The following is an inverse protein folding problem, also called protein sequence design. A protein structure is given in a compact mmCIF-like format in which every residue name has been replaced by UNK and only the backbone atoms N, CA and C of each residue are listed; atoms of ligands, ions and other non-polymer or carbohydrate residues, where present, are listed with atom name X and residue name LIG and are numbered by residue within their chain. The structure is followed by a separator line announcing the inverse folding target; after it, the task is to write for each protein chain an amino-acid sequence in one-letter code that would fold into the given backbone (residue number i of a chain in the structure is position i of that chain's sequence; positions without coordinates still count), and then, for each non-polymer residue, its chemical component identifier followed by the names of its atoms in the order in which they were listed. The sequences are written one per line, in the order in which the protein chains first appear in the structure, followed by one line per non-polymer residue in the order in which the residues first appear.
data_IF_938584884722
#
_entry.id   IF_938584884722
#
_cell.length_a   1.000
_cell.length_b   1.000
_cell.length_c   1.000
_cell.angle_alpha   90.00
_cell.angle_beta   90.00
_cell.angle_gamma   90.00
#
_symmetry.space_group_name_H-M   'P 1'
#
loop_
_entity.id
_entity.type
_entity.pdbx_description
1 polymer ?
#
# COMPACT_ATOMS: atom_id res chain seq x y z
N UNK A 1 33.35 -34.15 18.97
CA UNK A 1 32.89 -32.91 19.15
C UNK A 1 32.47 -32.00 17.67
N UNK A 2 31.23 -31.59 18.06
CA UNK A 2 30.83 -30.75 16.55
C UNK A 2 30.72 -29.47 16.80
N UNK A 3 30.96 -28.57 16.01
CA UNK A 3 30.84 -27.06 16.13
C UNK A 3 29.75 -26.15 16.47
N UNK A 4 29.52 -25.48 16.90
CA UNK A 4 28.02 -25.10 17.32
C UNK A 4 27.95 -23.78 16.15
N UNK A 5 26.55 -24.21 15.59
CA UNK A 5 26.20 -23.25 14.85
C UNK A 5 26.43 -21.66 14.97
N UNK A 6 26.93 -21.03 13.55
CA UNK A 6 26.85 -19.63 13.99
C UNK A 6 25.77 -18.84 14.34
N UNK A 7 26.20 -18.16 15.04
CA UNK A 7 24.56 -16.85 15.92
C UNK A 7 23.97 -16.24 14.72
N UNK A 8 22.74 -16.44 14.62
CA UNK A 8 21.75 -15.82 13.38
C UNK A 8 21.88 -14.29 14.18
N UNK A 9 22.36 -13.28 13.39
CA UNK A 9 22.37 -11.91 13.83
C UNK A 9 20.74 -11.47 13.92
N UNK A 10 20.95 -10.94 15.45
CA UNK A 10 18.57 -10.39 15.69
C UNK A 10 18.44 -10.25 14.38
N UNK A 11 17.51 -10.41 13.73
CA UNK A 11 16.55 -10.40 12.91
C UNK A 11 16.11 -9.38 13.07
N UNK A 12 16.31 -8.12 13.14
CA UNK A 12 15.50 -6.42 13.34
C UNK A 12 14.19 -7.09 12.89
N UNK A 13 13.59 -6.74 14.72
CA UNK A 13 12.12 -6.99 14.67
C UNK A 13 11.46 -6.79 13.83
N UNK A 14 10.93 -6.94 12.83
CA UNK A 14 9.81 -6.49 11.82
C UNK A 14 8.47 -6.86 12.57
N UNK A 15 7.65 -6.01 12.58
CA UNK A 15 6.50 -6.39 13.22
C UNK A 15 5.69 -7.16 12.40
N UNK A 16 5.12 -7.71 13.23
CA UNK A 16 4.49 -8.88 12.35
C UNK A 16 3.35 -8.48 11.49
N UNK A 17 2.86 -8.73 10.43
CA UNK A 17 2.20 -8.82 9.16
C UNK A 17 0.53 -8.17 9.68
N UNK A 18 0.34 -7.26 9.69
CA UNK A 18 -0.91 -6.61 10.26
C UNK A 18 -1.00 -6.12 11.43
N UNK A 19 -0.23 -5.62 12.03
CA UNK A 19 0.26 -4.64 12.60
C UNK A 19 0.39 -3.43 12.60
N UNK A 20 -0.12 -2.59 12.64
CA UNK A 20 -0.37 -0.95 12.35
C UNK A 20 -0.06 0.06 13.15
N UNK A 21 0.75 -0.25 14.01
CA UNK A 21 0.81 0.12 15.72
C UNK A 21 1.95 1.39 15.15
N UNK A 22 3.09 0.85 14.54
CA UNK A 22 4.21 1.93 14.15
C UNK A 22 4.76 2.92 12.96
N UNK A 23 3.09 2.98 12.25
CA UNK A 23 3.61 3.33 10.60
C UNK A 23 3.67 5.15 11.17
N UNK A 24 4.76 5.37 10.59
CA UNK A 24 4.90 7.16 11.06
C UNK A 24 3.35 8.46 10.55
N UNK A 25 4.06 9.22 11.57
CA UNK A 25 2.69 10.02 11.21
C UNK A 25 2.69 10.57 9.56
N UNK A 26 3.90 10.93 9.02
CA UNK A 26 3.54 10.85 7.96
C UNK A 26 3.24 10.00 6.81
N UNK A 27 2.87 9.01 7.37
CA UNK A 27 2.33 7.94 6.46
C UNK A 27 0.71 7.20 6.74
N UNK A 28 0.48 7.97 8.14
CA UNK A 28 -1.09 7.81 8.77
C UNK A 28 -2.07 8.70 7.62
N UNK A 29 -1.60 9.42 7.07
CA UNK A 29 -2.80 10.00 6.21
C UNK A 29 -3.10 8.94 4.96
N UNK A 30 -2.11 9.01 4.31
CA UNK A 30 -1.96 7.60 3.22
C UNK A 30 -2.22 6.92 3.47
N UNK A 31 -2.56 5.53 5.04
CA UNK A 31 -3.49 4.49 5.18
C UNK A 31 -4.79 4.67 5.75
N UNK A 32 -4.83 6.07 6.03
CA UNK A 32 -6.56 6.34 6.54
C UNK A 32 -7.19 6.39 5.36
N UNK A 33 -6.58 7.44 4.03
CA UNK A 33 -6.98 7.81 2.87
C UNK A 33 -7.95 6.32 2.11
N UNK A 34 -6.63 5.69 1.93
CA UNK A 34 -6.85 4.11 1.29
C UNK A 34 -7.13 2.97 1.68
N UNK A 35 -7.03 2.53 3.04
CA UNK A 35 -8.07 2.09 3.81
C UNK A 35 -9.70 2.55 3.90
N UNK A 36 -9.84 3.70 3.86
CA UNK A 36 -11.27 4.75 3.85
C UNK A 36 -12.02 4.28 2.00
N UNK A 37 -11.19 4.21 1.08
CA UNK A 37 -11.41 3.93 -0.47
C UNK A 37 -11.63 2.86 -0.48
N UNK A 38 -10.97 1.92 0.11
CA UNK A 38 -10.85 0.30 -0.05
C UNK A 38 -12.17 -0.23 0.41
N UNK A 39 -12.34 0.28 1.53
CA UNK A 39 -13.56 -0.31 2.82
C UNK A 39 -14.79 0.31 1.31
N UNK A 40 -15.13 2.07 0.92
CA UNK A 40 -16.16 1.80 0.15
C UNK A 40 -15.86 1.40 -1.02
N UNK A 41 -14.79 0.92 -1.67
CA UNK A 41 -14.74 -0.31 -2.78
C UNK A 41 -15.57 -1.64 -2.43
N UNK A 42 -15.37 -2.29 -1.28
CA UNK A 42 -15.68 -3.54 -0.48
C UNK A 42 -17.09 -3.14 -0.75
N UNK A 43 -17.73 -2.42 -0.54
CA UNK A 43 -19.56 -1.99 0.32
C UNK A 43 -20.16 -1.87 -1.29
N UNK A 44 -19.64 -1.40 -2.48
CA UNK A 44 -20.32 -0.73 -3.10
C UNK A 44 -19.94 -2.16 -4.88
N UNK A 45 -18.74 -2.56 -4.42
CA UNK A 45 -18.31 -3.62 -5.47
C UNK A 45 -19.36 -4.75 -6.15
N UNK A 46 -19.46 -5.06 -7.13
CA UNK A 46 -20.42 -6.07 -7.50
C UNK A 46 -19.24 -7.37 -6.79
N UNK A 47 -20.74 -8.28 -6.70
CA UNK A 47 -19.91 -9.88 -5.94
C UNK A 47 -18.90 -10.49 -7.21
N UNK A 48 -19.31 -10.33 -8.38
CA UNK A 48 -18.27 -10.72 -9.29
C UNK A 48 -17.09 -10.03 -9.03
N UNK A 49 -16.70 -9.34 -8.30
CA UNK A 49 -15.10 -8.52 -8.58
C UNK A 49 -14.66 -8.93 -6.85
N UNK A 50 -15.45 -9.59 -6.05
CA UNK A 50 -14.80 -9.78 -4.48
C UNK A 50 -13.70 -10.49 -4.49
N UNK A 51 -13.50 -11.26 -5.47
CA UNK A 51 -12.23 -12.06 -5.49
C UNK A 51 -10.89 -10.81 -5.59
N UNK A 52 -11.53 -9.71 -6.62
CA UNK A 52 -10.54 -8.80 -7.16
C UNK A 52 -10.27 -7.77 -6.06
N UNK A 53 -11.40 -6.98 -5.37
CA UNK A 53 -11.68 -6.91 -3.75
C UNK A 53 -10.61 -7.11 -2.57
N UNK A 54 -10.60 -8.38 -2.66
CA UNK A 54 -9.67 -9.15 -1.57
C UNK A 54 -8.07 -9.20 -1.95
N UNK A 55 -8.29 -9.29 -3.15
CA UNK A 55 -6.73 -9.98 -3.57
C UNK A 55 -5.98 -7.87 -3.37
N UNK A 56 -6.85 -6.87 -4.01
CA UNK A 56 -6.17 -5.66 -3.63
C UNK A 56 -6.15 -5.39 -2.28
N UNK A 57 -6.90 -5.39 -1.27
CA UNK A 57 -6.95 -6.03 0.36
C UNK A 57 -5.96 -5.94 0.65
N UNK A 58 -4.95 -7.60 -0.28
CA UNK A 58 -4.06 -7.88 0.79
C UNK A 58 -2.83 -7.06 0.13
N UNK A 59 -2.85 -6.78 -1.10
CA UNK A 59 -1.89 -5.95 -1.83
C UNK A 59 -1.61 -4.52 -0.72
N UNK A 60 -2.59 -3.81 -0.47
CA UNK A 60 -2.78 -2.87 0.36
C UNK A 60 -2.00 -3.32 1.53
N UNK A 61 -2.22 -4.15 2.14
CA UNK A 61 -2.25 -4.49 3.49
C UNK A 61 -0.55 -4.81 3.04
N UNK A 62 0.61 -5.40 2.15
CA UNK A 62 1.93 -5.04 2.23
C UNK A 62 2.47 -3.69 2.09
N UNK A 63 1.55 -2.96 1.28
CA UNK A 63 2.27 -1.75 0.92
C UNK A 63 2.26 -1.24 2.92
N UNK A 64 1.35 -1.32 3.48
CA UNK A 64 1.20 -1.17 5.16
C UNK A 64 2.05 -1.48 6.07
N UNK A 65 2.67 -2.62 5.69
CA UNK A 65 3.34 -3.50 6.10
C UNK A 65 4.50 -2.79 5.91
N UNK A 66 4.74 -2.62 4.94
CA UNK A 66 6.08 -1.72 4.77
C UNK A 66 6.44 -0.99 5.29
N UNK A 67 5.25 0.55 5.37
CA UNK A 67 5.42 1.82 5.76
C UNK A 67 5.45 1.28 7.67
N UNK A 68 4.91 0.34 8.50
CA UNK A 68 4.72 -0.07 9.33
C UNK A 68 6.59 -0.54 9.85
N UNK A 69 7.10 -0.98 9.03
CA UNK A 69 8.39 -1.65 9.49
C UNK A 69 9.77 -0.60 8.86
N UNK A 70 9.03 0.51 8.40
CA UNK A 70 9.96 1.43 7.80
C UNK A 70 10.95 1.41 6.56
N UNK A 71 10.27 0.24 5.87
CA UNK A 71 11.19 -0.67 5.00
C UNK A 71 10.57 -0.26 3.31
N UNK A 72 11.61 -0.44 2.41
CA UNK A 72 11.30 -0.24 1.02
C UNK A 72 10.67 1.28 0.55
N UNK A 73 9.80 2.08 1.37
CA UNK A 73 9.12 2.69 0.72
C UNK A 73 9.79 4.10 1.75
N UNK A 74 10.46 5.07 1.16
CA UNK A 74 10.89 5.89 0.83
C UNK A 74 9.88 7.06 1.57
N UNK A 75 10.54 8.57 2.47
CA UNK A 75 9.31 9.15 2.71
C UNK A 75 9.09 10.39 1.59
N UNK A 76 9.88 10.42 0.66
CA UNK A 76 9.23 11.49 -0.58
C UNK A 76 7.86 10.09 -1.12
N UNK A 77 8.07 8.90 -0.93
CA UNK A 77 7.44 8.17 -1.81
C UNK A 77 5.77 7.96 -1.16
N UNK A 78 6.02 8.10 0.06
CA UNK A 78 4.90 8.30 1.49
C UNK A 78 4.38 9.10 0.74
N UNK A 79 5.20 10.90 0.62
CA UNK A 79 4.11 11.87 0.27
C UNK A 79 3.04 12.12 -1.57
N UNK A 80 4.52 11.26 -1.82
CA UNK A 80 3.59 11.32 -3.42
C UNK A 80 2.55 10.16 -3.55
N UNK A 81 2.65 8.81 -2.61
CA UNK A 81 1.42 7.84 -2.24
C UNK A 81 0.39 8.66 -1.64
N UNK A 82 -0.03 9.88 -1.05
CA UNK A 82 -0.30 10.30 0.16
C UNK A 82 -1.05 11.24 -0.88
N UNK A 83 -0.13 12.13 -2.23
CA UNK A 83 -1.05 12.74 -2.97
C UNK A 83 -1.91 11.92 -4.00
N UNK A 84 -1.62 10.63 -4.52
CA UNK A 84 -2.37 9.88 -4.84
C UNK A 84 -3.82 9.40 -4.09
N UNK A 85 -3.45 9.21 -3.34
CA UNK A 85 -4.63 9.27 -2.41
C UNK A 85 -6.13 10.11 -2.08
N UNK A 86 -5.37 11.03 -2.02
CA UNK A 86 -5.91 12.81 -1.82
C UNK A 86 -6.70 12.57 -3.48
N UNK A 87 -5.93 12.16 -4.37
CA UNK A 87 -6.56 12.46 -6.05
C UNK A 87 -7.54 11.45 -5.98
N UNK A 88 -7.43 10.36 -5.16
CA UNK A 88 -8.72 9.04 -5.48
C UNK A 88 -9.64 9.95 -5.06
N UNK A 89 -9.41 10.12 -3.49
CA UNK A 89 -10.58 10.57 -2.69
C UNK A 89 -11.59 12.36 -3.00
N UNK A 90 -10.54 12.85 -3.82
CA UNK A 90 -10.77 14.07 -4.77
C UNK A 90 -12.07 13.25 -6.34
N UNK A 91 -11.99 12.33 -6.71
CA UNK A 91 -12.37 11.32 -7.55
C UNK A 91 -11.62 12.22 -8.78
N UNK A 92 -10.52 12.66 -8.35
CA UNK A 92 -9.69 12.88 -9.45
C UNK A 92 -8.66 12.01 -10.15
N UNK A 93 -9.65 10.79 -10.63
CA UNK A 93 -8.77 9.82 -10.90
C UNK A 93 -8.12 9.55 -12.12
N UNK A 94 -7.63 10.61 -12.91
CA UNK A 94 -6.47 10.72 -14.34
C UNK A 94 -5.25 11.52 -13.34
N UNK A 95 -5.87 12.18 -12.45
CA UNK A 95 -4.38 12.25 -11.91
C UNK A 95 -3.70 11.37 -11.08
N UNK A 96 -4.41 10.44 -10.08
CA UNK A 96 -4.29 9.85 -9.24
C UNK A 96 -3.56 8.55 -9.69
N UNK A 97 -4.11 8.04 -11.38
CA UNK A 97 -3.45 7.16 -12.25
C UNK A 97 -2.00 7.74 -13.25
N UNK A 98 -1.88 8.83 -12.96
CA UNK A 98 -0.73 9.86 -13.64
C UNK A 98 0.46 10.06 -12.70
N UNK A 99 0.33 10.34 -11.78
CA UNK A 99 1.26 10.27 -10.23
C UNK A 99 1.30 8.76 -9.92
N UNK A 100 0.96 8.00 -10.03
CA UNK A 100 1.22 6.21 -9.84
C UNK A 100 1.85 6.05 -11.17
N UNK A 101 1.85 6.32 -12.29
CA UNK A 101 2.76 5.95 -13.26
C UNK A 101 4.04 6.45 -12.84
N UNK A 102 4.07 7.83 -12.27
CA UNK A 102 5.31 8.46 -12.21
C UNK A 102 5.94 7.76 -10.86
N UNK A 103 5.28 7.34 -10.11
CA UNK A 103 6.01 6.78 -9.16
C UNK A 103 6.64 5.41 -9.11
N UNK A 104 6.13 4.57 -10.32
CA UNK A 104 6.64 3.49 -11.29
C UNK A 104 7.76 3.30 -11.88
N UNK A 105 7.79 4.97 -12.63
CA UNK A 105 8.84 5.47 -13.48
C UNK A 105 10.08 5.16 -12.68
N UNK A 106 10.02 6.26 -11.64
CA UNK A 106 10.96 7.16 -10.85
C UNK A 106 11.16 6.20 -9.65
N UNK A 107 10.55 5.37 -9.10
CA UNK A 107 11.10 4.68 -7.91
C UNK A 107 10.50 3.24 -8.01
N UNK A 108 10.53 2.73 -9.31
CA UNK A 108 10.87 1.47 -9.82
C UNK A 108 11.51 0.62 -8.54
N UNK A 109 12.40 0.71 -8.03
CA UNK A 109 13.11 -0.12 -6.74
C UNK A 109 12.20 -0.24 -5.79
N UNK A 110 11.15 0.66 -5.17
CA UNK A 110 10.62 0.90 -4.21
C UNK A 110 9.08 0.28 -4.63
N UNK A 111 8.92 -0.23 -5.94
CA UNK A 111 7.36 -0.51 -6.62
C UNK A 111 7.22 -2.26 -6.19
N UNK A 112 7.10 -2.88 -5.06
CA UNK A 112 6.61 -4.51 -4.64
C UNK A 112 5.48 -4.54 -5.67
N UNK A 113 4.96 -5.99 -4.97
CA UNK A 113 3.65 -6.33 -5.15
C UNK A 113 2.41 -5.16 -4.84
N UNK A 114 2.84 -4.30 -3.97
CA UNK A 114 1.84 -3.75 -3.67
C UNK A 114 1.07 -2.70 -4.42
N UNK A 115 2.15 -1.97 -5.04
CA UNK A 115 1.58 -1.59 -6.41
C UNK A 115 0.51 -1.80 -7.42
N UNK A 116 0.54 -2.86 -8.00
CA UNK A 116 -0.63 -3.47 -8.75
C UNK A 116 -1.84 -3.11 -7.88
N UNK A 117 -2.00 -3.48 -6.45
CA UNK A 117 -3.22 -2.89 -5.43
C UNK A 117 -3.39 -1.69 -5.62
N UNK A 118 -2.64 -0.67 -5.89
CA UNK A 118 -3.03 0.43 -5.54
C UNK A 118 -3.50 1.03 -6.71
N UNK A 119 -2.86 0.32 -8.17
CA UNK A 119 -3.43 0.47 -9.65
C UNK A 119 -4.76 0.16 -9.86
N UNK A 120 -5.27 -0.99 -8.82
CA UNK A 120 -6.07 -1.79 -8.96
C UNK A 120 -7.45 -1.01 -8.29
N UNK A 121 -6.50 -0.36 -7.09
CA UNK A 121 -7.59 0.54 -6.16
C UNK A 121 -8.30 1.75 -6.85
N UNK A 122 -7.35 2.49 -7.43
CA UNK A 122 -8.18 3.09 -8.24
C UNK A 122 -9.11 3.32 -9.77
N UNK A 123 -8.43 2.44 -10.48
CA UNK A 123 -9.72 1.34 -11.24
C UNK A 123 -11.07 0.82 -10.56
N UNK A 124 -10.92 0.49 -9.36
CA UNK A 124 -11.95 0.38 -8.91
C UNK A 124 -13.05 1.24 -8.25
N UNK A 125 -12.14 2.42 -7.54
CA UNK A 125 -12.61 3.33 -6.68
C UNK A 125 -13.25 3.97 -8.12
N UNK A 126 -12.84 4.49 -9.43
CA UNK A 126 -13.99 5.08 -10.36
C UNK A 126 -14.33 4.28 -11.26
N UNK A 127 -14.66 3.01 -10.92
CA UNK A 127 -15.83 2.15 -10.98
C UNK A 127 -17.02 2.27 -9.77
N UNK A 128 -17.15 2.23 -9.36
CA UNK A 128 -17.83 2.07 -7.94
C UNK A 128 -18.66 3.77 -7.66
N UNK A 129 -19.41 4.15 -7.59
CA UNK A 129 -19.88 5.62 -7.43
C UNK A 129 -20.10 6.06 -6.20
#
# INVERSE_FOLDING_TARGET
ATPPPPAATPAERRFPPGDRSNIPPGAQQLVNLLSQDMQRVAGKAPAAFAAQVKDTQKRLGLLFDHLNNGELVQPDTVEQLTRVAEAITARDFEGASRLQAEIIRDKVEECGQWMVGLKRLISMSKATP
#
